data_IF_742124277814
#
_entry.id   IF_742124277814
#
_cell.length_a   1.000
_cell.length_b   1.000
_cell.length_c   1.000
_cell.angle_alpha   90.00
_cell.angle_beta   90.00
_cell.angle_gamma   90.00
#
_symmetry.space_group_name_H-M   'P 1'
#
loop_
_entity.id
_entity.type
_entity.pdbx_description
1 polymer ?
#
# COMPACT_ATOMS: atom_id res chain seq x y z
N UNK A 1 13.49 5.61 8.97
CA UNK A 1 13.38 4.66 10.06
C UNK A 1 13.61 3.35 8.19
N UNK A 2 14.59 2.70 8.53
CA UNK A 2 14.49 1.80 6.78
C UNK A 2 13.51 0.46 7.50
N UNK A 3 13.36 -0.56 6.88
CA UNK A 3 12.55 -1.71 6.53
C UNK A 3 13.10 -2.45 8.15
N UNK A 4 14.49 -2.78 7.71
CA UNK A 4 15.12 -3.92 8.38
C UNK A 4 14.89 -3.85 10.05
N UNK A 5 15.06 -2.57 10.65
CA UNK A 5 14.24 -3.14 12.10
C UNK A 5 12.97 -4.17 12.48
N UNK A 6 11.47 -3.67 11.37
CA UNK A 6 10.46 -4.26 11.69
C UNK A 6 10.91 -5.53 11.04
N UNK A 7 11.62 -5.72 10.29
CA UNK A 7 11.75 -7.68 10.03
C UNK A 7 12.29 -8.03 11.51
N UNK A 8 13.72 -7.22 11.52
CA UNK A 8 13.77 -7.98 13.08
C UNK A 8 13.15 -7.71 14.21
N UNK A 9 12.21 -7.15 14.07
CA UNK A 9 11.11 -7.18 15.22
C UNK A 9 10.01 -8.54 15.35
N UNK A 10 9.98 -8.50 13.82
CA UNK A 10 8.79 -9.77 13.48
C UNK A 10 9.95 -11.21 13.55
N UNK A 11 11.45 -11.18 12.88
CA UNK A 11 11.76 -12.20 13.62
C UNK A 11 12.52 -13.03 15.09
N UNK A 12 12.17 -11.99 15.61
CA UNK A 12 12.64 -11.97 17.11
C UNK A 12 11.44 -12.62 18.11
N UNK A 13 9.73 -12.82 17.24
CA UNK A 13 8.63 -12.66 17.76
C UNK A 13 8.49 -14.75 17.83
N UNK A 14 8.05 -15.40 18.37
CA UNK A 14 7.65 -17.03 18.78
C UNK A 14 6.53 -17.19 17.06
N UNK A 15 5.86 -15.73 17.23
CA UNK A 15 4.68 -16.55 16.04
C UNK A 15 5.59 -16.28 14.42
N UNK A 16 6.79 -15.58 14.06
CA UNK A 16 7.36 -15.76 12.87
C UNK A 16 8.37 -17.17 13.35
N UNK A 17 8.97 -17.55 14.44
CA UNK A 17 9.48 -18.71 14.36
C UNK A 17 8.90 -20.05 14.25
N UNK A 18 7.54 -19.77 14.59
CA UNK A 18 6.42 -21.15 14.01
C UNK A 18 5.99 -21.02 12.85
N UNK A 19 6.31 -19.63 12.09
CA UNK A 19 5.80 -19.88 10.54
C UNK A 19 6.57 -20.32 9.76
N UNK A 20 8.35 -19.51 10.39
CA UNK A 20 9.12 -20.16 9.45
C UNK A 20 9.08 -22.16 9.81
N UNK A 21 9.05 -22.52 10.96
CA UNK A 21 9.24 -23.78 11.01
C UNK A 21 8.41 -24.46 10.17
N UNK A 22 7.04 -24.02 9.72
CA UNK A 22 6.01 -24.34 9.15
C UNK A 22 5.93 -24.17 7.29
N UNK A 23 6.60 -23.18 6.95
CA UNK A 23 6.66 -22.71 5.98
C UNK A 23 8.45 -22.12 5.47
N UNK A 24 8.97 -23.35 5.49
CA UNK A 24 10.60 -23.05 5.15
C UNK A 24 11.01 -22.05 3.65
N UNK A 25 10.27 -22.73 2.65
CA UNK A 25 10.17 -22.18 1.31
C UNK A 25 9.94 -20.59 1.68
N UNK A 26 9.16 -19.87 2.51
CA UNK A 26 8.96 -18.64 2.21
C UNK A 26 9.69 -17.79 2.13
N UNK A 27 9.63 -17.22 1.86
CA UNK A 27 10.43 -15.27 1.34
C UNK A 27 9.84 -13.86 1.22
N UNK A 28 10.74 -13.28 1.99
CA UNK A 28 10.18 -11.63 2.17
C UNK A 28 9.91 -11.39 1.06
N UNK A 29 8.92 -10.56 0.66
CA UNK A 29 8.62 -9.91 -0.71
C UNK A 29 8.04 -8.77 -1.08
N UNK A 30 7.77 -8.05 0.94
CA UNK A 30 6.74 -6.99 0.76
C UNK A 30 7.01 -6.39 2.38
N UNK A 31 7.53 -4.87 2.21
CA UNK A 31 7.10 -4.35 3.17
C UNK A 31 5.98 -3.32 3.16
N UNK A 32 4.56 -2.94 3.84
CA UNK A 32 3.82 -2.26 3.15
C UNK A 32 3.44 -1.72 4.60
N UNK A 33 3.29 -0.36 4.84
CA UNK A 33 3.54 1.07 5.74
C UNK A 33 2.17 2.01 5.22
N UNK A 34 1.07 2.23 6.08
CA UNK A 34 0.35 3.25 5.76
C UNK A 34 0.94 4.20 7.06
N UNK A 35 1.06 5.36 6.65
CA UNK A 35 1.45 6.52 7.73
C UNK A 35 0.60 7.58 7.65
N UNK A 36 -0.35 7.61 8.96
CA UNK A 36 -1.60 8.44 8.84
C UNK A 36 -0.91 9.55 9.39
N UNK A 37 -0.62 10.95 8.69
CA UNK A 37 -0.23 12.11 9.19
C UNK A 37 -0.76 12.98 10.19
N UNK A 38 -2.11 12.68 10.16
CA UNK A 38 -3.63 13.23 11.28
C UNK A 38 -3.48 12.75 12.15
N UNK A 39 -3.81 11.05 12.56
CA UNK A 39 -4.07 10.74 13.32
C UNK A 39 -3.24 9.60 14.34
N UNK A 40 -1.76 9.84 13.54
CA UNK A 40 -0.37 9.07 13.87
C UNK A 40 -1.01 7.51 13.92
N UNK A 41 -1.79 7.10 13.75
CA UNK A 41 -2.07 5.53 13.73
C UNK A 41 -1.74 4.91 12.52
N UNK A 42 -0.16 4.19 12.66
CA UNK A 42 0.88 4.17 11.45
C UNK A 42 0.31 2.25 11.46
N UNK A 43 0.06 1.94 10.64
CA UNK A 43 0.27 0.37 10.30
C UNK A 43 1.33 -0.12 9.66
N UNK A 44 1.95 -0.88 9.89
CA UNK A 44 4.04 -1.23 9.65
C UNK A 44 3.42 -3.43 9.08
N UNK A 45 3.20 -3.36 8.15
CA UNK A 45 2.97 -5.20 7.46
C UNK A 45 4.38 -5.46 6.97
N UNK A 46 4.43 -6.66 7.27
CA UNK A 46 5.51 -7.81 6.67
C UNK A 46 5.16 -8.73 5.59
N UNK A 47 5.73 -8.80 4.47
CA UNK A 47 4.73 -9.61 3.68
C UNK A 47 5.91 -11.05 3.31
N UNK A 48 5.46 -11.86 3.14
CA UNK A 48 6.35 -13.35 2.65
C UNK A 48 5.45 -14.37 1.61
N UNK A 49 6.24 -14.47 0.71
CA UNK A 49 5.22 -15.21 -0.30
C UNK A 49 5.70 -16.54 0.06
N UNK A 50 4.93 -17.79 0.10
CA UNK A 50 4.67 -19.09 0.25
C UNK A 50 4.46 -19.82 -0.97
N UNK A 51 5.65 -20.11 -1.44
CA UNK A 51 5.97 -20.84 -3.10
C UNK A 51 4.53 -22.22 -2.94
N UNK A 52 5.21 -23.04 -1.68
CA UNK A 52 4.16 -24.16 -2.03
C UNK A 52 2.83 -24.52 -1.79
N UNK A 53 1.92 -22.95 -1.49
CA UNK A 53 0.71 -23.21 -1.16
C UNK A 53 0.08 -22.00 -2.26
N UNK A 54 1.20 -20.98 -3.36
CA UNK A 54 0.56 -19.97 -3.87
C UNK A 54 0.05 -18.82 -3.11
N UNK A 55 0.42 -18.35 -1.55
CA UNK A 55 -0.41 -17.41 -1.04
C UNK A 55 0.28 -16.59 -0.49
N UNK A 56 0.10 -15.47 0.00
CA UNK A 56 0.90 -14.69 0.86
C UNK A 56 0.76 -14.42 2.40
N UNK A 57 1.32 -14.93 3.38
CA UNK A 57 1.44 -14.50 4.87
C UNK A 57 1.93 -12.70 5.33
N UNK A 58 0.61 -12.16 5.66
CA UNK A 58 1.25 -10.95 6.15
C UNK A 58 1.36 -10.56 7.61
N UNK A 59 2.11 -10.10 8.11
CA UNK A 59 2.74 -10.27 9.56
C UNK A 59 1.91 -8.28 9.68
N UNK A 60 1.31 -8.06 10.56
CA UNK A 60 1.22 -6.85 11.13
C UNK A 60 1.95 -6.66 12.45
N UNK A 61 2.22 -5.71 12.49
CA UNK A 61 3.33 -5.73 13.57
C UNK A 61 2.98 -4.43 15.05
N UNK A 62 1.72 -3.61 14.69
CA UNK A 62 1.93 -2.92 15.09
C UNK A 62 0.59 -3.13 16.90
N UNK A 63 1.07 -3.10 17.82
CA UNK A 63 0.95 -4.23 18.96
C UNK A 63 1.31 -5.55 18.81
N UNK A 64 0.75 -6.61 19.43
CA UNK A 64 0.66 -8.13 18.93
C UNK A 64 0.91 -8.42 17.50
N UNK A 65 1.72 -9.21 17.41
CA UNK A 65 2.45 -9.62 15.93
C UNK A 65 0.92 -10.67 15.56
N UNK A 66 0.59 -10.50 14.20
CA UNK A 66 -0.38 -11.23 13.89
C UNK A 66 -0.55 -11.87 12.69
N UNK A 67 -0.72 -12.66 12.35
CA UNK A 67 -0.40 -13.30 11.40
C UNK A 67 -1.72 -13.32 10.34
N UNK A 68 -1.65 -13.16 8.95
CA UNK A 68 -2.73 -13.71 8.21
C UNK A 68 -2.43 -14.33 6.92
N UNK A 69 -2.96 -15.35 6.28
CA UNK A 69 -2.81 -16.00 5.18
C UNK A 69 -3.71 -15.44 3.98
N UNK A 70 -3.14 -14.82 3.41
CA UNK A 70 -3.85 -14.12 2.58
C UNK A 70 -3.63 -15.35 0.67
N UNK A 71 -4.71 -15.21 -0.50
CA UNK A 71 -4.57 -15.58 -1.42
C UNK A 71 -3.72 -14.55 -2.38
N UNK A 72 -2.81 -15.09 -3.04
CA UNK A 72 -2.40 -14.25 -4.04
C UNK A 72 -3.03 -13.47 -5.51
N UNK A 73 -3.05 -12.62 -5.42
CA UNK A 73 -3.95 -11.95 -6.43
C UNK A 73 -3.32 -11.73 -7.91
N UNK A 74 -2.31 -12.58 -8.40
CA UNK A 74 -1.68 -12.68 -9.80
C UNK A 74 -1.04 -14.07 -9.80
N UNK A 75 -0.86 -14.19 -11.32
CA UNK A 75 -0.04 -15.46 -11.46
C UNK A 75 1.43 -15.27 -11.43
N UNK A 76 1.44 -14.23 -11.11
CA UNK A 76 3.25 -14.06 -11.39
C UNK A 76 3.81 -14.14 -10.03
N UNK A 77 4.43 -15.26 -9.84
CA UNK A 77 5.33 -15.02 -8.83
C UNK A 77 6.25 -14.13 -8.15
N UNK A 78 5.69 -13.47 -6.84
CA UNK A 78 6.96 -12.16 -6.39
C UNK A 78 8.07 -12.48 -6.29
N UNK A 79 8.77 -11.29 -6.63
CA UNK A 79 10.31 -11.44 -6.45
C UNK A 79 10.85 -10.99 -4.92
N UNK A 80 12.08 -12.11 -4.55
CA UNK A 80 12.79 -11.67 -3.05
C UNK A 80 12.81 -10.55 -2.87
N UNK A 81 12.26 -9.93 -1.82
CA UNK A 81 12.55 -8.45 -1.12
C UNK A 81 14.08 -8.80 -0.38
N UNK A 82 14.92 -7.71 -0.65
CA UNK A 82 16.04 -7.67 -0.06
C UNK A 82 16.33 -6.86 0.96
N UNK A 83 16.77 -7.32 2.10
CA UNK A 83 16.37 -5.61 3.64
C UNK A 83 17.32 -5.19 3.03
N UNK A 84 18.32 -4.86 2.84
CA UNK A 84 18.89 -3.64 2.53
C UNK A 84 18.58 -2.31 1.64
N UNK A 85 17.59 -1.80 2.38
CA UNK A 85 17.13 -0.29 1.79
C UNK A 85 17.99 0.43 1.73
N UNK A 86 17.91 1.39 0.86
CA UNK A 86 18.99 3.31 0.61
C UNK A 86 17.52 4.11 1.26
N UNK A 87 16.59 4.23 0.90
CA UNK A 87 15.32 5.06 1.78
C UNK A 87 14.49 4.76 2.40
N UNK A 88 14.88 5.59 3.78
CA UNK A 88 14.05 5.73 4.68
C UNK A 88 12.74 5.88 4.90
N UNK A 89 11.76 5.57 5.10
CA UNK A 89 10.84 5.83 5.34
C UNK A 89 10.25 6.81 5.46
N UNK A 90 10.72 8.06 6.51
CA UNK A 90 10.68 9.16 6.71
C UNK A 90 11.20 10.40 5.79
N UNK A 91 12.18 9.47 4.95
CA UNK A 91 12.06 10.66 3.82
C UNK A 91 11.09 10.48 2.48
N UNK A 92 9.84 9.20 2.45
CA UNK A 92 9.42 9.64 1.37
C UNK A 92 8.49 10.16 1.39
N UNK A 93 8.24 11.22 2.79
CA UNK A 93 7.58 12.65 2.44
C UNK A 93 8.10 13.28 1.76
N UNK A 94 9.26 13.90 2.46
CA UNK A 94 10.15 14.53 1.84
C UNK A 94 10.27 14.67 0.03
N UNK A 95 10.69 13.43 -0.12
CA UNK A 95 10.53 13.56 -1.39
C UNK A 95 9.46 13.67 -2.26
N UNK A 96 8.08 13.15 -1.78
CA UNK A 96 7.25 13.06 -2.44
C UNK A 96 6.34 14.42 -2.45
N UNK A 97 6.39 15.55 -1.17
CA UNK A 97 6.44 17.13 -1.06
C UNK A 97 7.43 17.99 -2.40
N UNK A 98 8.75 17.38 -1.98
CA UNK A 98 9.41 18.48 -2.88
C UNK A 98 9.27 17.90 -4.59
N UNK A 99 8.53 16.51 -5.08
CA UNK A 99 8.36 16.29 -7.00
C UNK A 99 6.49 16.88 -6.47
N UNK A 100 5.94 17.09 -5.58
CA UNK A 100 4.59 17.80 -5.44
C UNK A 100 4.86 19.29 -5.78
N UNK A 101 5.65 20.38 -5.04
CA UNK A 101 6.35 21.42 -5.29
C UNK A 101 6.76 21.67 -7.33
N UNK A 102 7.56 20.56 -7.66
CA UNK A 102 8.35 21.09 -8.59
C UNK A 102 6.92 20.37 -9.93
N UNK A 103 6.04 20.39 -9.49
CA UNK A 103 4.50 20.08 -10.05
C UNK A 103 3.32 21.23 -10.05
N UNK A 104 3.91 22.11 -9.45
CA UNK A 104 2.77 23.15 -8.84
C UNK A 104 1.47 22.69 -7.90
N UNK A 105 1.46 21.24 -6.95
CA UNK A 105 0.53 20.78 -6.42
C UNK A 105 0.72 21.37 -4.97
N UNK A 106 -0.41 21.92 -4.68
CA UNK A 106 -0.57 22.96 -3.27
C UNK A 106 -1.18 22.25 -2.02
N UNK A 107 -1.10 20.71 -2.60
CA UNK A 107 -2.06 20.18 -1.74
C UNK A 107 -1.56 19.36 -0.67
N UNK A 108 -2.22 18.82 0.57
CA UNK A 108 -1.31 18.56 1.40
C UNK A 108 -1.91 17.08 1.85
N UNK A 109 -0.50 16.25 1.94
CA UNK A 109 -0.54 14.68 2.20
C UNK A 109 -1.28 14.81 3.45
N UNK A 110 -2.06 13.67 3.53
CA UNK A 110 -2.91 13.42 4.54
C UNK A 110 -2.55 11.83 5.46
N UNK A 111 -2.74 11.12 4.51
CA UNK A 111 -2.71 9.50 4.50
C UNK A 111 -1.53 8.91 3.60
N UNK A 112 -0.31 8.16 3.26
CA UNK A 112 0.12 7.73 2.66
C UNK A 112 0.42 6.18 2.83
N UNK A 113 0.11 5.47 2.29
CA UNK A 113 0.57 3.88 1.58
C UNK A 113 1.99 3.62 0.97
N UNK A 114 2.97 3.36 1.59
CA UNK A 114 4.16 3.09 1.30
C UNK A 114 3.99 1.59 0.66
N UNK A 115 4.73 0.85 0.12
CA UNK A 115 4.64 -0.23 -0.34
C UNK A 115 6.20 -0.30 -0.86
N UNK A 116 7.11 -0.83 -0.04
CA UNK A 116 8.20 -1.47 -0.78
C UNK A 116 8.72 -3.05 -1.08
N UNK A 117 9.21 -3.05 -2.34
CA UNK A 117 8.70 -4.03 -3.10
C UNK A 117 10.01 -4.54 -4.45
N UNK A 118 10.29 -5.58 -4.44
CA UNK A 118 11.19 -5.50 -5.56
C UNK A 118 10.45 -5.74 -7.00
N UNK A 119 10.66 -5.35 -7.88
CA UNK A 119 10.02 -5.24 -9.44
C UNK A 119 11.09 -4.83 -10.16
N UNK A 120 11.33 -6.25 -11.42
CA UNK A 120 12.41 -6.25 -12.13
C UNK A 120 13.31 -6.06 -11.80
N UNK A 121 13.93 -6.72 -11.06
CA UNK A 121 15.39 -6.81 -10.03
C UNK A 121 15.30 -5.37 -9.58
N UNK A 122 14.72 -4.61 -9.45
CA UNK A 122 15.06 -2.92 -8.77
C UNK A 122 13.93 -3.03 -7.14
N UNK A 123 14.47 -2.48 -6.57
CA UNK A 123 13.63 -1.99 -5.16
C UNK A 123 12.50 -0.77 -5.73
N UNK A 124 11.38 -0.87 -5.43
CA UNK A 124 10.67 0.65 -5.73
C UNK A 124 9.62 0.83 -4.37
N UNK A 125 9.44 1.59 -4.13
CA UNK A 125 9.21 2.19 -3.28
C UNK A 125 7.54 2.36 -4.07
N UNK A 126 6.06 1.76 -4.04
CA UNK A 126 5.37 1.90 -4.48
C UNK A 126 4.09 3.28 -3.45
N UNK A 127 4.08 4.12 -3.99
CA UNK A 127 3.27 5.36 -3.13
C UNK A 127 1.78 5.27 -3.10
N UNK A 128 0.43 5.09 -2.42
CA UNK A 128 -0.50 5.87 -2.95
C UNK A 128 -0.75 6.98 -1.98
N UNK A 129 -0.95 8.04 -1.99
CA UNK A 129 -1.15 9.23 -0.97
C UNK A 129 -2.02 9.44 -1.00
N UNK A 130 -3.58 9.96 0.20
CA UNK A 130 -3.99 10.49 -0.11
C UNK A 130 -4.10 11.90 0.59
N UNK A 131 -4.82 12.55 -0.70
CA UNK A 131 -4.22 14.37 -0.29
C UNK A 131 -5.44 15.01 0.27
N UNK A 132 -5.46 16.33 0.49
CA UNK A 132 -6.02 17.28 1.43
C UNK A 132 -7.16 17.83 0.50
N UNK A 133 -7.55 17.62 -0.80
CA UNK A 133 -8.52 17.49 -1.69
C UNK A 133 -9.00 16.43 -2.44
N UNK A 134 -9.25 15.52 -2.02
CA UNK A 134 -9.91 14.20 -2.04
C UNK A 134 -9.41 13.68 -3.21
N UNK A 135 -7.98 13.94 -3.64
CA UNK A 135 -7.28 13.08 -4.53
C UNK A 135 -6.46 12.50 -3.77
N UNK A 136 -5.99 11.20 -4.85
CA UNK A 136 -5.25 10.62 -4.86
C UNK A 136 -3.87 10.26 -5.59
N UNK A 137 -2.48 11.00 -5.30
CA UNK A 137 -1.71 10.52 -5.62
C UNK A 137 -0.61 9.54 -5.47
N UNK A 138 -0.36 8.84 -6.81
CA UNK A 138 0.09 7.51 -6.76
C UNK A 138 1.59 7.81 -7.40
N UNK A 139 3.00 7.33 -6.68
CA UNK A 139 3.93 7.61 -7.06
C UNK A 139 4.90 6.30 -6.98
N UNK A 140 5.99 6.12 -7.96
CA UNK A 140 7.17 5.06 -7.67
C UNK A 140 8.27 5.74 -7.50
N UNK A 141 9.13 5.31 -6.55
CA UNK A 141 10.01 6.04 -6.19
C UNK A 141 11.51 4.75 -6.28
N UNK A 142 12.69 5.10 -6.88
CA UNK A 142 13.59 4.18 -7.05
C UNK A 142 14.16 3.69 -5.40
N UNK A 143 14.29 3.13 -4.53
CA UNK A 143 14.85 2.77 -3.65
C UNK A 143 16.68 3.11 -3.98
N UNK A 144 17.33 2.96 -4.90
CA UNK A 144 18.77 3.09 -4.98
C UNK A 144 18.65 4.77 -5.40
N UNK A 145 18.48 5.28 -6.67
CA UNK A 145 18.47 6.41 -6.81
C UNK A 145 17.58 7.71 -5.74
N UNK A 146 16.32 7.07 -5.37
CA UNK A 146 15.33 8.44 -4.85
C UNK A 146 14.77 9.33 -6.09
N UNK A 147 15.08 8.94 -7.18
CA UNK A 147 14.17 9.84 -7.93
C UNK A 147 12.55 9.06 -8.49
N UNK A 148 12.08 9.87 -7.93
CA UNK A 148 10.21 9.46 -8.92
C UNK A 148 10.60 8.78 -9.95
N UNK A 149 10.44 7.15 -10.38
CA UNK A 149 10.34 6.93 -11.57
C UNK A 149 9.28 7.48 -12.22
N UNK A 150 7.61 7.21 -11.57
CA UNK A 150 6.86 8.09 -12.01
C UNK A 150 5.77 8.77 -10.93
N UNK A 151 4.57 9.15 -11.30
CA UNK A 151 3.99 10.10 -10.35
C UNK A 151 2.58 10.85 -11.23
N UNK A 152 1.44 10.21 -10.75
CA UNK A 152 0.16 10.41 -11.18
C UNK A 152 -0.86 11.29 -10.14
N UNK A 153 -1.03 12.05 -10.32
CA UNK A 153 -2.53 12.44 -9.78
C UNK A 153 -3.93 12.11 -10.01
N UNK A 154 -5.18 11.41 -9.42
CA UNK A 154 -6.24 11.43 -9.98
C UNK A 154 -7.36 11.63 -9.09
N UNK A 155 -8.60 12.34 -9.09
CA UNK A 155 -9.43 12.17 -8.38
C UNK A 155 -10.28 11.12 -7.70
N UNK A 156 -10.67 10.87 -6.71
CA UNK A 156 -11.56 9.60 -5.64
C UNK A 156 -12.60 9.81 -6.76
N UNK A 157 -13.17 10.62 -7.80
CA UNK A 157 -14.52 10.62 -8.12
C UNK A 157 -14.09 9.51 -9.26
N UNK A 158 -12.90 9.88 -9.78
CA UNK A 158 -12.63 8.76 -11.46
C UNK A 158 -12.79 7.51 -10.91
N UNK A 159 -12.19 7.08 -9.59
CA UNK A 159 -12.63 5.84 -9.54
C UNK A 159 -13.92 5.52 -9.16
N UNK A 160 -14.37 6.48 -8.49
CA UNK A 160 -15.89 5.85 -8.93
C UNK A 160 -16.72 6.09 -10.02
N UNK A 161 -16.10 6.78 -10.90
CA UNK A 161 -17.00 6.71 -12.23
C UNK A 161 -17.22 5.43 -13.21
N UNK A 162 -15.33 4.52 -12.53
CA UNK A 162 -15.14 3.45 -13.41
C UNK A 162 -15.75 2.47 -13.16
N UNK A 163 -16.38 2.84 -11.60
CA UNK A 163 -16.79 1.46 -11.43
C UNK A 163 -18.22 1.29 -12.31
N UNK A 164 -18.28 -0.11 -12.26
CA UNK A 164 -18.97 -1.30 -12.85
C UNK A 164 -20.85 -0.81 -12.17
N UNK A 165 -21.66 -0.09 -12.26
CA UNK A 165 -23.06 -0.26 -11.92
C UNK A 165 -23.32 0.91 -11.29
N UNK A 166 -22.71 2.02 -11.11
CA UNK A 166 -23.61 3.26 -10.33
C UNK A 166 -24.03 4.20 -12.01
N UNK A 167 -25.20 4.72 -11.71
CA UNK A 167 -25.42 5.31 -12.88
C UNK A 167 -24.93 7.10 -12.42
N UNK A 168 -24.52 7.66 -13.27
CA UNK A 168 -24.01 9.03 -12.95
C UNK A 168 -24.43 10.21 -12.62
N UNK A 169 -25.85 9.88 -12.98
CA UNK A 169 -27.37 11.02 -12.75
C UNK A 169 -27.11 10.95 -11.22
N UNK A 170 -27.47 10.42 -10.31
CA UNK A 170 -27.56 10.49 -8.96
C UNK A 170 -26.65 11.45 -7.84
N UNK A 171 -25.65 12.02 -8.76
CA UNK A 171 -24.47 12.69 -7.93
C UNK A 171 -25.29 14.21 -8.41
N UNK A 172 -26.32 14.96 -7.08
CA UNK A 172 -26.76 15.93 -7.29
C UNK A 172 -25.67 16.64 -6.33
N UNK A 173 -25.38 18.03 -6.80
CA UNK A 173 -24.30 19.26 -6.67
C UNK A 173 -25.04 19.59 -4.66
N UNK A 174 -23.51 19.11 -3.91
CA UNK A 174 -23.77 19.70 -2.62
C UNK A 174 -22.59 19.38 -1.87
N UNK A 175 -21.84 19.95 -1.68
CA UNK A 175 -20.74 19.70 -0.48
C UNK A 175 -21.11 18.27 0.57
N UNK A 176 -20.22 17.51 0.57
CA UNK A 176 -20.54 15.94 1.53
C UNK A 176 -20.25 16.28 2.27
N UNK A 177 -21.38 16.04 3.52
CA UNK A 177 -21.03 16.14 5.00
C UNK A 177 -20.38 15.25 5.44
N UNK A 178 -19.67 15.49 6.86
CA UNK A 178 -19.04 14.41 7.69
C UNK A 178 -19.36 13.03 7.61
N UNK A 179 -20.59 12.83 7.93
CA UNK A 179 -21.75 11.73 7.73
C UNK A 179 -21.54 10.97 6.31
N UNK A 180 -21.68 11.99 4.99
CA UNK A 180 -21.30 11.43 3.79
C UNK A 180 -20.25 10.45 3.94
N UNK A 181 -19.18 11.66 4.46
CA UNK A 181 -17.57 11.13 4.17
C UNK A 181 -17.36 9.95 4.83
N UNK A 182 -17.99 9.67 5.90
CA UNK A 182 -17.63 8.44 6.61
C UNK A 182 -18.24 7.16 6.39
N UNK A 183 -19.22 7.05 5.75
CA UNK A 183 -19.78 6.54 4.55
C UNK A 183 -19.22 6.34 3.33
N UNK A 184 -18.76 7.53 2.95
CA UNK A 184 -17.81 7.12 1.47
C UNK A 184 -16.74 6.27 1.60
N UNK A 185 -16.03 6.51 3.09
CA UNK A 185 -14.79 5.29 3.18
C UNK A 185 -14.67 4.36 3.60
N UNK A 186 -16.15 4.04 3.77
CA UNK A 186 -16.90 2.91 4.10
C UNK A 186 -17.23 1.74 2.74
N UNK A 187 -17.35 2.64 2.26
CA UNK A 187 -17.43 2.59 0.62
C UNK A 187 -16.17 2.26 0.14
N UNK A 188 -15.50 2.93 0.13
CA UNK A 188 -13.81 2.88 -0.42
C UNK A 188 -13.44 1.65 -0.04
N UNK A 189 -13.65 0.52 1.15
CA UNK A 189 -13.32 -0.59 1.94
C UNK A 189 -14.22 -1.48 1.60
N UNK A 190 -15.35 -1.43 0.94
CA UNK A 190 -15.93 -2.58 0.17
C UNK A 190 -15.35 -2.04 -1.66
N UNK A 191 -15.33 -0.84 -1.77
CA UNK A 191 -14.84 -1.18 -3.42
C UNK A 191 -13.12 -1.68 -3.57
N UNK A 192 -12.40 -1.57 -2.39
CA UNK A 192 -11.50 -2.43 -2.40
C UNK A 192 -11.36 -3.96 -2.46
N UNK A 193 -12.73 -4.25 -2.11
CA UNK A 193 -12.96 -5.64 -1.80
C UNK A 193 -13.57 -5.93 -3.27
N UNK A 194 -14.11 -4.96 -3.96
CA UNK A 194 -15.00 -5.07 -5.42
C UNK A 194 -13.48 -4.97 -6.31
N UNK A 195 -12.93 -4.11 -6.60
CA UNK A 195 -11.94 -3.91 -7.01
C UNK A 195 -11.24 -5.25 -7.23
N UNK A 196 -10.60 -6.07 -5.94
CA UNK A 196 -10.36 -7.02 -5.54
C UNK A 196 -10.84 -8.00 -6.37
N UNK A 197 -12.34 -8.24 -6.55
CA UNK A 197 -13.05 -8.93 -7.53
C UNK A 197 -13.02 -8.92 -8.64
N UNK A 198 -13.03 -7.89 -9.65
CA UNK A 198 -12.77 -7.54 -10.32
C UNK A 198 -11.92 -7.61 -11.93
N UNK A 199 -10.72 -7.31 -10.57
CA UNK A 199 -9.14 -7.89 -11.25
C UNK A 199 -9.27 -9.78 -11.39
N UNK A 200 -10.19 -10.49 -10.47
CA UNK A 200 -10.53 -12.11 -10.90
C UNK A 200 -11.44 -12.19 -11.89
N UNK A 201 -11.93 -11.30 -12.36
CA UNK A 201 -12.93 -11.66 -13.49
C UNK A 201 -12.30 -10.89 -14.76
N UNK A 202 -11.38 -9.87 -14.87
CA UNK A 202 -10.85 -9.67 -16.36
C UNK A 202 -9.74 -10.43 -16.38
N UNK A 203 -9.26 -12.05 -16.21
CA UNK A 203 -8.25 -12.82 -16.10
C UNK A 203 -8.86 -13.79 -16.80
N UNK A 204 -10.10 -14.02 -17.09
CA UNK A 204 -10.97 -15.21 -17.77
C UNK A 204 -10.63 -14.90 -19.62
#
# INVERSE_FOLDING_TARGET
MKIQPYVEKLEASEKYKEFKEKYKDSFLVAGFFIIDLETKQNIHQIDYYLPSENKVAAFTLDGEVNLQILNTMGKKVPETLDLKTNVDLDALQGILEDGMKNRNMTEKIKKMIAVIQTMEGKKVWVMNCVLSGLEILKANIDDETQNILKMEKSSILDYVKTMPGRDPSQMQKGEPTKEDLDKEIEQLDKLKEALTKEKETLKK
#
